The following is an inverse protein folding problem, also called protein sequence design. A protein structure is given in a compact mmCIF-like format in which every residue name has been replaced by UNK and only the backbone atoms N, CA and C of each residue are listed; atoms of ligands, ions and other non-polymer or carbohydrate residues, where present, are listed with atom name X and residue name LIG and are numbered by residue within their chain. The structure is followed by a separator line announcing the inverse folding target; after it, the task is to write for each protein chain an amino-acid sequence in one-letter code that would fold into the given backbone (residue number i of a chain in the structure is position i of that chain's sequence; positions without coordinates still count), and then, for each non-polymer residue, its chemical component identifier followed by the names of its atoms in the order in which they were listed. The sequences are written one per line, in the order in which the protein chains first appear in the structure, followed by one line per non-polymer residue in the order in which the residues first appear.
data_IF_060861013457
#
_entry.id   IF_060861013457
#
_cell.length_a   1.000
_cell.length_b   1.000
_cell.length_c   1.000
_cell.angle_alpha   90.00
_cell.angle_beta   90.00
_cell.angle_gamma   90.00
#
_symmetry.space_group_name_H-M   'P 1'
#
loop_
_entity.id
_entity.type
_entity.pdbx_description
1 polymer ?
#
# COMPACT_ATOMS: atom_id res chain seq x y z
N UNK A 1 9.27 7.96 -8.21
CA UNK A 1 8.29 7.38 -9.60
C UNK A 1 9.34 8.11 -10.77
N UNK A 2 8.28 8.81 -11.38
CA UNK A 2 8.71 9.91 -12.65
C UNK A 2 9.68 10.37 -12.51
N UNK A 3 10.68 11.25 -11.63
CA UNK A 3 11.83 12.34 -10.96
C UNK A 3 13.13 11.10 -11.26
N UNK A 4 13.03 10.10 -10.44
CA UNK A 4 13.84 8.58 -10.34
C UNK A 4 13.98 8.25 -12.16
N UNK A 5 12.87 7.72 -12.27
CA UNK A 5 13.39 7.43 -14.23
C UNK A 5 13.68 8.56 -15.04
N UNK A 6 13.21 9.61 -14.95
CA UNK A 6 14.34 10.95 -15.72
C UNK A 6 15.26 10.96 -15.30
N UNK A 7 15.82 10.87 -14.07
CA UNK A 7 17.05 10.92 -13.46
C UNK A 7 18.06 9.91 -14.11
N UNK A 8 17.88 8.73 -14.00
CA UNK A 8 18.52 7.77 -14.44
C UNK A 8 19.20 7.98 -16.24
N UNK A 9 17.80 8.67 -16.62
CA UNK A 9 17.67 8.47 -18.24
C UNK A 9 18.95 9.73 -18.54
N UNK A 10 18.92 10.36 -17.55
CA UNK A 10 19.97 11.59 -18.02
C UNK A 10 21.53 11.23 -17.03
N UNK A 11 21.80 10.41 -16.57
CA UNK A 11 22.59 9.78 -15.78
C UNK A 11 22.83 11.09 -14.37
N UNK A 12 21.99 11.13 -13.99
CA UNK A 12 21.86 12.15 -12.67
C UNK A 12 22.09 11.03 -11.65
N UNK A 13 21.39 9.88 -11.44
CA UNK A 13 21.48 8.30 -10.76
C UNK A 13 22.49 7.37 -11.68
N UNK A 14 23.35 6.81 -11.27
CA UNK A 14 23.89 5.73 -12.27
C UNK A 14 23.48 4.81 -11.97
N UNK A 15 22.48 3.86 -11.03
CA UNK A 15 21.85 2.75 -11.05
C UNK A 15 20.82 2.78 -10.15
N UNK A 16 20.30 1.65 -9.85
CA UNK A 16 18.92 1.77 -9.08
C UNK A 16 18.91 1.47 -7.98
N UNK A 17 19.88 0.95 -7.43
CA UNK A 17 20.78 0.81 -6.27
C UNK A 17 20.96 1.83 -5.17
N UNK A 18 21.31 3.17 -6.18
CA UNK A 18 21.37 4.82 -5.66
C UNK A 18 20.06 5.63 -5.54
N UNK A 19 18.98 4.99 -5.54
CA UNK A 19 17.87 5.38 -5.50
C UNK A 19 17.33 4.72 -4.65
N UNK A 20 17.17 2.94 -4.38
CA UNK A 20 17.00 2.33 -3.44
C UNK A 20 17.95 3.10 -1.96
N UNK A 21 18.55 3.34 -1.69
CA UNK A 21 19.41 4.24 -0.48
C UNK A 21 18.41 5.12 -0.35
N UNK A 22 17.77 6.08 -1.34
CA UNK A 22 17.32 7.33 -0.70
C UNK A 22 15.52 6.81 0.04
N UNK A 23 15.38 5.86 0.10
CA UNK A 23 13.86 5.69 0.44
C UNK A 23 14.37 4.97 2.42
N UNK A 24 13.58 5.70 2.96
CA UNK A 24 13.09 5.80 4.38
C UNK A 24 12.07 5.53 4.47
N UNK A 25 11.87 4.72 6.23
CA UNK A 25 10.58 4.52 6.67
C UNK A 25 10.34 6.07 7.19
N UNK A 26 9.59 6.32 6.85
CA UNK A 26 9.01 7.99 7.77
C UNK A 26 7.87 7.43 8.90
N UNK A 27 7.34 6.07 9.00
CA UNK A 27 6.55 5.88 10.03
C UNK A 27 6.12 4.17 9.78
N UNK A 28 5.86 3.03 10.69
CA UNK A 28 5.89 2.42 10.65
C UNK A 28 4.55 1.81 11.81
N UNK A 29 3.32 1.37 11.50
CA UNK A 29 2.33 1.12 12.08
C UNK A 29 2.26 -0.03 12.65
N UNK A 30 1.79 -0.54 13.56
CA UNK A 30 2.50 -1.82 14.67
C UNK A 30 0.58 -2.36 14.41
N UNK A 31 0.30 -3.58 14.09
CA UNK A 31 -1.00 -3.82 15.14
C UNK A 31 -1.59 -3.78 16.15
N UNK A 32 -2.76 -2.91 17.09
CA UNK A 32 -2.63 -2.88 18.02
C UNK A 32 -4.68 -3.31 18.46
N UNK A 33 -4.99 -4.64 17.40
CA UNK A 33 -6.18 -5.00 17.51
C UNK A 33 -6.10 -6.67 17.99
N UNK A 34 -6.90 -6.77 18.70
CA UNK A 34 -6.77 -8.27 18.87
C UNK A 34 -7.44 -9.26 17.19
N UNK A 35 -6.83 -10.03 17.24
CA UNK A 35 -7.22 -10.97 15.84
C UNK A 35 -8.75 -11.35 15.84
N UNK A 36 -8.99 -11.51 16.80
CA UNK A 36 -10.73 -12.17 17.23
C UNK A 36 -11.62 -10.74 16.82
N UNK A 37 -11.20 -9.62 17.24
CA UNK A 37 -11.99 -8.66 16.77
C UNK A 37 -11.34 -7.98 15.63
N UNK A 38 -10.81 -7.88 15.06
CA UNK A 38 -10.25 -8.11 13.46
C UNK A 38 -11.18 -8.58 12.60
N UNK A 39 -11.33 -10.39 12.92
CA UNK A 39 -12.14 -11.29 12.28
C UNK A 39 -13.53 -10.75 12.00
N UNK A 40 -14.23 -10.88 13.26
CA UNK A 40 -15.46 -10.22 13.44
C UNK A 40 -15.66 -9.04 12.67
N UNK A 41 -14.88 -7.67 12.64
CA UNK A 41 -15.18 -6.27 11.97
C UNK A 41 -14.65 -6.62 10.58
N UNK A 42 -14.12 -7.69 9.84
CA UNK A 42 -14.05 -8.11 8.19
C UNK A 42 -15.22 -9.17 8.18
N UNK A 43 -15.58 -9.75 8.84
CA UNK A 43 -16.35 -10.61 8.14
C UNK A 43 -18.08 -9.60 8.31
N UNK A 44 -18.10 -8.54 8.91
CA UNK A 44 -19.19 -7.85 8.98
C UNK A 44 -18.97 -6.46 7.39
N UNK A 45 -17.81 -6.46 7.55
CA UNK A 45 -17.18 -5.86 6.09
C UNK A 45 -17.73 -6.62 4.67
N UNK A 46 -17.15 -7.69 4.78
CA UNK A 46 -17.73 -8.91 3.86
C UNK A 46 -19.18 -8.81 3.32
N UNK A 47 -19.82 -8.77 4.36
CA UNK A 47 -21.24 -9.03 4.27
C UNK A 47 -21.91 -7.25 3.96
N UNK A 48 -21.22 -6.70 4.04
CA UNK A 48 -21.77 -5.07 3.88
C UNK A 48 -21.63 -5.30 1.94
N UNK A 49 -20.14 -5.62 2.01
CA UNK A 49 -19.49 -5.34 0.49
C UNK A 49 -20.49 -6.35 -0.55
N UNK A 50 -21.30 -7.39 0.17
CA UNK A 50 -21.87 -8.58 -0.43
C UNK A 50 -23.49 -7.80 -0.81
N UNK A 51 -23.59 -7.22 -0.15
CA UNK A 51 -25.01 -6.35 0.14
C UNK A 51 -25.06 -5.35 -1.06
N UNK A 52 -24.11 -4.65 -1.18
CA UNK A 52 -23.66 -3.76 -2.18
C UNK A 52 -23.27 -3.96 -3.92
N UNK A 53 -23.16 -5.44 -3.75
CA UNK A 53 -22.76 -6.12 -5.35
C UNK A 53 -24.53 -6.16 -6.12
N UNK A 54 -23.80 -6.40 -7.23
CA UNK A 54 -25.15 -6.52 -8.57
C UNK A 54 -26.89 -5.78 -8.06
N UNK A 55 -26.51 -4.59 -7.49
CA UNK A 55 -27.43 -3.68 -7.68
C UNK A 55 -28.31 -3.07 -8.46
N UNK A 56 -27.32 -2.88 -9.56
CA UNK A 56 -27.77 -2.81 -11.00
C UNK A 56 -28.20 -3.82 -12.16
N UNK A 57 -28.72 -4.25 -13.05
CA UNK A 57 -28.57 -4.81 -14.12
C UNK A 57 -27.43 -4.68 -15.17
#
# INVERSE_FOLDING_TARGET
GAAYLAGLAVGYWSNKEEIAGNWAIERKFQPQMEAETREHLFAGWKKAVGRAMDWEE
#
